data_IF_794055524978
#
_entry.id   IF_794055524978
#
_cell.length_a   1.000
_cell.length_b   1.000
_cell.length_c   1.000
_cell.angle_alpha   90.00
_cell.angle_beta   90.00
_cell.angle_gamma   90.00
#
_symmetry.space_group_name_H-M   'P 1'
#
loop_
_entity.id
_entity.type
_entity.pdbx_description
1 polymer ?
#
# COMPACT_ATOMS: atom_id res chain seq x y z
N UNK A 1 -30.63 32.30 23.14
CA UNK A 1 -30.83 31.23 22.96
C UNK A 1 -30.65 31.11 21.15
N UNK A 2 -31.44 32.18 20.47
CA UNK A 2 -31.12 32.37 19.23
C UNK A 2 -30.14 33.02 18.46
N UNK A 3 -29.17 33.59 19.10
CA UNK A 3 -28.57 34.31 19.01
C UNK A 3 -27.16 32.88 19.08
N UNK A 4 -27.18 32.57 20.32
CA UNK A 4 -25.96 32.03 20.54
C UNK A 4 -25.97 30.49 19.36
N UNK A 5 -26.81 29.99 19.31
CA UNK A 5 -27.28 28.38 18.23
C UNK A 5 -26.72 29.27 16.82
N UNK A 6 -26.94 30.49 16.14
CA UNK A 6 -26.38 31.19 15.47
C UNK A 6 -24.56 30.90 15.46
N UNK A 7 -24.27 31.78 16.55
CA UNK A 7 -22.76 31.80 17.35
C UNK A 7 -22.36 30.45 16.61
N UNK A 8 -22.88 29.48 17.43
CA UNK A 8 -22.18 28.26 16.79
C UNK A 8 -22.49 27.55 15.83
N UNK A 9 -23.86 28.02 15.15
CA UNK A 9 -23.72 26.88 14.09
C UNK A 9 -22.47 27.52 12.86
N UNK A 10 -22.42 28.80 13.09
CA UNK A 10 -21.56 29.28 11.97
C UNK A 10 -19.83 28.79 12.69
N UNK A 11 -19.82 28.78 14.11
CA UNK A 11 -18.51 28.15 14.36
C UNK A 11 -17.66 26.84 13.96
N UNK A 12 -19.11 25.74 13.60
CA UNK A 12 -18.81 24.31 13.37
C UNK A 12 -18.81 24.43 11.90
N UNK A 13 -19.94 25.65 11.25
CA UNK A 13 -19.15 25.71 9.48
C UNK A 13 -18.00 26.01 9.23
N UNK A 14 -17.26 26.96 9.86
CA UNK A 14 -15.70 27.25 9.95
C UNK A 14 -15.03 26.05 9.83
N UNK A 15 -15.00 25.01 11.38
CA UNK A 15 -14.21 24.24 11.33
C UNK A 15 -14.58 22.90 10.29
N UNK A 16 -15.83 23.02 9.96
CA UNK A 16 -15.66 22.23 8.75
C UNK A 16 -15.23 22.63 7.51
N UNK A 17 -15.09 23.69 7.32
CA UNK A 17 -14.48 24.55 6.00
C UNK A 17 -13.08 24.11 6.10
N UNK A 18 -12.40 24.70 7.41
CA UNK A 18 -11.47 24.29 7.65
C UNK A 18 -10.26 23.07 7.36
N UNK A 19 -11.26 21.92 7.51
CA UNK A 19 -11.08 20.97 7.19
C UNK A 19 -11.43 19.39 6.68
N UNK A 20 -12.25 20.54 5.26
CA UNK A 20 -12.75 19.79 3.99
C UNK A 20 -11.78 19.05 3.33
N UNK A 21 -10.81 19.30 3.48
CA UNK A 21 -9.61 18.32 2.49
C UNK A 21 -9.58 16.89 3.38
N UNK A 22 -9.40 17.10 4.46
CA UNK A 22 -9.33 16.07 5.49
C UNK A 22 -10.88 15.32 5.27
N UNK A 23 -11.79 15.81 5.27
CA UNK A 23 -13.33 15.05 5.90
C UNK A 23 -13.30 14.31 4.51
N UNK A 24 -13.13 14.66 3.11
CA UNK A 24 -13.04 14.28 1.87
C UNK A 24 -11.77 12.56 1.78
N UNK A 25 -10.84 13.24 1.99
CA UNK A 25 -10.00 11.96 1.91
C UNK A 25 -10.71 10.86 2.91
N UNK A 26 -10.88 11.27 4.56
CA UNK A 26 -11.43 10.42 5.20
C UNK A 26 -12.65 9.56 4.63
N UNK A 27 -13.33 10.26 3.96
CA UNK A 27 -15.24 9.52 3.13
C UNK A 27 -14.33 8.69 1.85
N UNK A 28 -13.26 9.14 1.40
CA UNK A 28 -12.76 8.44 0.29
C UNK A 28 -12.20 7.06 0.50
N UNK A 29 -11.42 6.89 1.97
CA UNK A 29 -10.39 6.10 2.33
C UNK A 29 -11.85 4.87 2.72
N UNK A 30 -12.73 5.61 3.40
CA UNK A 30 -14.30 4.67 3.58
C UNK A 30 -14.73 3.62 2.73
N UNK A 31 -14.76 4.48 1.37
CA UNK A 31 -15.11 3.68 0.48
C UNK A 31 -14.25 3.44 -0.23
N UNK A 32 -12.87 3.20 -0.45
CA UNK A 32 -11.42 1.95 -0.50
C UNK A 32 -11.88 1.14 0.15
N UNK A 33 -12.19 1.20 1.68
CA UNK A 33 -11.79 -0.25 2.25
C UNK A 33 -13.76 -0.97 2.03
N UNK A 34 -14.43 -0.46 1.48
CA UNK A 34 -15.38 -0.63 1.25
C UNK A 34 -14.98 -2.02 -0.05
N UNK A 35 -14.53 -1.24 -1.07
CA UNK A 35 -14.54 -1.60 -2.41
C UNK A 35 -13.60 -2.73 -2.92
N UNK A 36 -12.25 -2.14 -1.98
CA UNK A 36 -10.73 -2.98 -2.36
C UNK A 36 -11.24 -4.53 -2.36
N UNK A 37 -10.54 -4.74 -3.19
CA UNK A 37 -10.29 -6.46 -3.52
C UNK A 37 -8.85 -7.00 -3.52
N UNK A 38 -8.92 -7.67 -2.30
CA UNK A 38 -7.14 -8.20 -2.21
C UNK A 38 -7.41 -9.77 -2.28
N UNK A 39 -6.62 -9.96 -3.06
CA UNK A 39 -5.95 -11.06 -3.95
C UNK A 39 -4.75 -11.62 -3.43
N UNK A 40 -4.28 -12.83 -3.06
CA UNK A 40 -3.34 -13.41 -2.81
C UNK A 40 -2.49 -14.01 -4.02
N UNK A 41 -1.63 -13.55 -4.56
CA UNK A 41 -0.80 -13.81 -5.76
C UNK A 41 0.52 -14.38 -5.43
N UNK A 42 0.66 -15.61 -6.01
CA UNK A 42 2.30 -16.44 -5.88
C UNK A 42 2.95 -15.91 -7.35
N UNK A 43 3.73 -15.18 -6.92
CA UNK A 43 5.35 -14.77 -7.99
C UNK A 43 6.15 -14.71 -7.28
N UNK A 44 7.24 -15.26 -8.92
CA UNK A 44 9.01 -15.68 -8.57
C UNK A 44 9.49 -14.42 -9.04
N UNK A 45 9.98 -13.39 -7.97
CA UNK A 45 10.58 -12.48 -8.03
C UNK A 45 12.14 -12.12 -7.93
N UNK A 46 12.67 -11.45 -9.05
CA UNK A 46 14.34 -11.63 -8.10
C UNK A 46 14.09 -9.93 -7.78
N UNK A 47 15.93 -9.41 -7.48
CA UNK A 47 15.84 -8.56 -6.86
C UNK A 47 15.53 -7.10 -7.34
N UNK A 48 15.99 -7.04 -8.29
CA UNK A 48 15.45 -5.83 -8.97
C UNK A 48 13.53 -6.01 -9.78
N UNK A 49 13.21 -6.80 -9.97
CA UNK A 49 11.76 -6.92 -10.30
C UNK A 49 11.12 -6.73 -8.84
N UNK A 50 11.31 -7.23 -7.87
CA UNK A 50 10.68 -6.81 -6.66
C UNK A 50 11.11 -4.98 -6.26
N UNK A 51 12.61 -4.91 -6.40
CA UNK A 51 12.79 -3.56 -6.14
C UNK A 51 12.00 -2.29 -7.28
N UNK A 52 11.79 -2.66 -8.58
CA UNK A 52 11.23 -1.57 -8.95
C UNK A 52 9.98 -1.47 -8.94
N UNK A 53 9.44 -2.99 -9.02
CA UNK A 53 7.82 -2.80 -8.47
C UNK A 53 7.84 -2.04 -7.15
N UNK A 54 8.17 -2.28 -6.12
CA UNK A 54 8.03 -1.12 -4.70
C UNK A 54 8.53 0.10 -4.76
N UNK A 55 9.34 0.34 -6.03
CA UNK A 55 10.07 1.95 -6.19
C UNK A 55 8.70 2.47 -6.99
N UNK A 56 8.38 1.97 -8.35
CA UNK A 56 7.00 2.43 -8.91
C UNK A 56 5.82 2.58 -7.98
N UNK A 57 5.30 1.70 -6.97
CA UNK A 57 4.35 1.82 -5.76
C UNK A 57 4.55 3.04 -4.82
N UNK A 58 6.11 3.36 -4.52
CA UNK A 58 6.20 4.63 -3.56
C UNK A 58 5.73 5.55 -4.65
N UNK A 59 6.30 5.70 -5.85
CA UNK A 59 6.01 6.99 -6.81
C UNK A 59 4.47 7.36 -6.80
N UNK A 60 3.75 6.56 -7.17
CA UNK A 60 2.02 6.23 -6.92
C UNK A 60 1.62 6.70 -5.84
N UNK A 61 2.22 6.32 -4.85
CA UNK A 61 2.01 6.57 -3.47
C UNK A 61 1.94 7.93 -2.81
N UNK A 62 3.04 8.67 -3.73
CA UNK A 62 3.87 10.00 -3.80
C UNK A 62 3.00 11.01 -3.71
N UNK A 63 2.34 10.71 -5.45
CA UNK A 63 0.87 11.52 -6.09
C UNK A 63 -0.14 11.61 -5.85
N UNK A 64 -0.57 10.38 -4.81
CA UNK A 64 -1.91 10.22 -4.35
C UNK A 64 -2.14 10.97 -3.14
N UNK A 65 -0.95 11.11 -2.57
CA UNK A 65 -0.63 11.41 -1.13
C UNK A 65 -0.87 13.15 -0.98
N UNK A 66 -0.45 13.77 -1.94
CA UNK A 66 -0.31 15.32 -2.47
C UNK A 66 -1.70 15.48 -2.81
N UNK A 67 -2.71 14.62 -3.23
CA UNK A 67 -4.29 14.17 -3.60
C UNK A 67 -5.24 15.11 -2.53
N UNK A 68 -6.16 16.18 -3.19
CA UNK A 68 -7.22 16.67 -1.98
C UNK A 68 -8.11 15.34 -1.92
N UNK A 69 -8.27 14.74 -2.25
CA UNK A 69 -9.15 13.24 -2.30
C UNK A 69 -8.83 12.07 -2.13
N UNK A 70 -7.17 11.84 -2.43
CA UNK A 70 -6.88 10.19 -2.13
C UNK A 70 -5.55 10.05 -1.47
N UNK A 71 -5.70 10.81 -0.82
CA UNK A 71 -4.49 10.73 0.33
C UNK A 71 -3.87 10.01 0.99
N UNK A 72 -5.17 9.69 1.72
CA UNK A 72 -5.25 8.85 3.03
C UNK A 72 -4.78 6.96 1.64
N UNK A 73 -5.38 7.00 0.58
CA UNK A 73 -4.93 5.98 -0.25
C UNK A 73 -3.25 5.85 -0.45
N UNK A 74 -3.32 6.81 -0.76
CA UNK A 74 -1.60 6.97 -0.84
C UNK A 74 -1.05 6.26 -0.08
N UNK A 75 -1.33 6.70 2.04
CA UNK A 75 -0.68 6.35 3.04
C UNK A 75 -0.35 4.90 2.86
N UNK A 76 -1.69 4.62 2.09
CA UNK A 76 -2.38 2.66 2.48
C UNK A 76 -1.45 2.02 1.53
N UNK A 77 -1.05 2.71 -0.22
CA UNK A 77 -0.25 1.81 -0.89
C UNK A 77 1.19 1.78 -0.67
N UNK A 78 1.74 3.31 0.49
CA UNK A 78 3.25 3.63 1.22
C UNK A 78 3.27 2.12 2.21
N UNK A 79 2.76 2.20 2.59
CA UNK A 79 2.67 1.44 3.59
C UNK A 79 2.73 0.00 3.38
N UNK A 80 1.82 -0.85 2.28
CA UNK A 80 2.21 -2.14 1.60
C UNK A 80 3.64 -1.80 1.19
N UNK A 81 4.26 -0.98 0.34
CA UNK A 81 5.62 -0.79 -0.04
C UNK A 81 6.79 -1.21 0.87
N UNK A 82 6.54 -0.48 1.93
CA UNK A 82 7.37 -0.32 2.93
C UNK A 82 7.49 -2.02 3.91
N UNK A 83 5.73 -2.42 4.53
CA UNK A 83 6.04 -4.00 4.50
C UNK A 83 6.70 -4.70 3.70
N UNK A 84 6.52 -5.32 2.20
CA UNK A 84 6.90 -6.08 1.38
C UNK A 84 8.35 -5.90 0.91
N UNK A 85 9.35 -4.56 1.42
CA UNK A 85 10.65 -3.88 0.90
C UNK A 85 11.45 -5.07 2.28
N UNK A 86 10.88 -5.35 3.28
CA UNK A 86 11.46 -6.77 4.05
C UNK A 86 12.41 -7.53 3.23
N UNK A 87 11.75 -8.00 1.94
CA UNK A 87 12.28 -8.82 1.20
C UNK A 87 13.09 -8.46 0.27
N UNK A 88 13.34 -7.65 -0.37
CA UNK A 88 14.22 -6.59 -0.91
C UNK A 88 15.63 -6.83 0.09
N UNK A 89 15.52 -6.19 1.26
CA UNK A 89 16.21 -6.56 2.43
C UNK A 89 17.17 -7.66 2.52
N UNK A 90 16.00 -8.90 2.53
CA UNK A 90 16.61 -10.13 2.37
C UNK A 90 17.22 -10.96 1.07
N UNK A 91 16.91 -10.30 -0.04
CA UNK A 91 17.32 -10.69 -1.51
C UNK A 91 18.94 -9.98 -1.26
N UNK A 92 18.83 -9.03 -0.78
CA UNK A 92 20.45 -7.89 -0.71
C UNK A 92 21.46 -8.87 0.18
N UNK A 93 20.58 -9.22 1.61
CA UNK A 93 21.90 -9.72 2.58
C UNK A 93 22.12 -11.17 2.02
N UNK A 94 21.46 -12.06 1.22
CA UNK A 94 21.48 -13.40 0.72
C UNK A 94 21.87 -13.31 -0.48
N UNK A 95 23.41 -13.15 -0.97
CA UNK A 95 23.48 -13.42 -2.16
C UNK A 95 23.48 -14.43 -2.93
N UNK A 96 23.71 -15.48 -2.65
CA UNK A 96 23.14 -16.95 -3.30
C UNK A 96 22.10 -17.24 -3.55
N UNK A 97 21.08 -16.48 -3.29
CA UNK A 97 19.72 -16.56 -3.50
C UNK A 97 19.39 -15.22 -4.74
N UNK A 98 19.31 -15.70 -5.80
CA UNK A 98 19.18 -15.09 -6.71
C UNK A 98 17.41 -14.55 -7.34
N UNK A 99 16.21 -15.16 -6.59
CA UNK A 99 15.02 -15.04 -6.66
C UNK A 99 14.07 -16.14 -5.38
N UNK A 100 13.05 -15.11 -5.49
CA UNK A 100 12.23 -15.83 -4.24
C UNK A 100 10.40 -15.80 -4.83
N UNK A 101 9.96 -17.17 -4.11
CA UNK A 101 8.74 -17.20 -4.44
C UNK A 101 7.66 -16.63 -3.75
N UNK A 102 7.02 -16.11 -3.53
CA UNK A 102 6.60 -15.09 -2.76
C UNK A 102 4.44 -15.47 -2.87
N UNK A 103 3.83 -15.53 -1.61
CA UNK A 103 2.52 -15.74 -1.66
C UNK A 103 2.35 -13.70 -1.28
N UNK A 104 1.82 -12.93 -2.50
CA UNK A 104 1.49 -11.21 -1.90
C UNK A 104 0.14 -10.79 -1.79
N UNK A 105 0.14 -10.61 -1.19
CA UNK A 105 -1.22 -9.90 -0.98
C UNK A 105 -1.17 -8.56 -2.20
N UNK A 106 -2.13 -8.71 -2.76
CA UNK A 106 -2.32 -7.47 -3.71
C UNK A 106 -3.23 -7.09 -4.07
N UNK A 107 -4.00 -5.76 -3.53
CA UNK A 107 -5.04 -5.19 -3.57
C UNK A 107 -5.42 -4.19 -4.95
N UNK A 108 -6.52 -4.18 -5.46
CA UNK A 108 -7.11 -3.35 -6.65
C UNK A 108 -7.88 -2.77 -6.07
N UNK A 109 -8.38 -1.71 -6.46
CA UNK A 109 -9.31 -0.57 -6.08
C UNK A 109 -9.79 0.36 -7.59
N UNK A 110 -11.16 0.31 -7.41
CA UNK A 110 -11.01 1.04 -9.03
C UNK A 110 -12.88 1.65 -8.69
N UNK A 111 -12.93 3.46 -8.71
CA UNK A 111 -13.87 4.14 -8.63
C UNK A 111 -14.43 4.75 -9.37
N UNK A 112 -14.12 4.40 -10.79
CA UNK A 112 -14.17 4.74 -11.99
C UNK A 112 -13.37 6.15 -12.88
N UNK A 113 -12.55 6.72 -11.63
CA UNK A 113 -11.28 7.85 -11.63
C UNK A 113 -10.32 7.44 -11.43
N UNK A 114 -9.90 6.65 -10.54
CA UNK A 114 -8.28 5.93 -10.52
C UNK A 114 -9.13 3.88 -10.40
N UNK A 115 -7.66 3.37 -11.04
CA UNK A 115 -7.80 2.08 -10.97
C UNK A 115 -6.21 2.16 -10.22
N UNK A 116 -6.46 1.40 -9.03
CA UNK A 116 -4.66 1.44 -8.56
C UNK A 116 -4.57 -0.25 -8.29
N UNK A 117 -3.81 -0.88 -8.44
CA UNK A 117 -3.26 -2.12 -7.94
C UNK A 117 -1.86 -2.30 -7.29
N UNK A 118 -1.61 -2.50 -5.91
CA UNK A 118 -0.39 -2.67 -5.19
C UNK A 118 -0.09 -3.80 -4.47
N UNK A 119 0.94 -4.12 -4.05
CA UNK A 119 1.39 -4.93 -3.19
C UNK A 119 0.97 -4.29 -1.49
N UNK A 120 -0.07 -4.72 -1.33
CA UNK A 120 -0.95 -4.26 0.22
C UNK A 120 -0.65 -5.09 1.48
N UNK A 121 1.09 -5.50 1.25
CA UNK A 121 1.30 -6.35 2.88
C UNK A 121 2.54 -6.89 2.60
N UNK A 122 3.17 -7.26 3.50
CA UNK A 122 4.46 -7.84 3.32
C UNK A 122 4.44 -9.38 2.31
N UNK A 123 3.39 -10.14 2.70
CA UNK A 123 3.22 -11.53 2.00
C UNK A 123 4.20 -12.28 2.57
N UNK A 124 4.40 -13.67 2.02
CA UNK A 124 5.02 -14.90 2.39
C UNK A 124 5.69 -15.47 1.70
N UNK A 125 7.02 -15.57 2.06
CA UNK A 125 8.36 -16.61 1.46
C UNK A 125 7.94 -17.97 1.18
N UNK A 126 7.89 -18.51 0.13
CA UNK A 126 7.54 -20.35 0.02
C UNK A 126 8.61 -20.45 -0.58
N UNK A 127 9.20 -20.13 -1.43
CA UNK A 127 10.79 -20.90 -1.70
C UNK A 127 11.45 -20.00 -2.20
N UNK A 128 13.14 -20.46 -2.58
CA UNK A 128 13.88 -19.67 -2.69
C UNK A 128 15.23 -20.30 -3.46
N UNK A 129 15.50 -19.62 -4.60
CA UNK A 129 15.95 -19.58 -5.74
C UNK A 129 17.05 -19.65 -5.27
N UNK A 130 18.37 -21.01 -5.22
CA UNK A 130 19.73 -21.09 -4.36
C UNK A 130 20.44 -21.72 -5.63
N UNK A 131 21.63 -21.30 -5.88
CA UNK A 131 22.52 -22.01 -6.74
C UNK A 131 21.57 -23.03 -7.91
N UNK A 132 20.70 -22.44 -8.16
CA UNK A 132 20.03 -23.18 -9.94
C UNK A 132 19.13 -23.97 -9.31
N UNK A 133 18.44 -23.98 -8.12
CA UNK A 133 17.80 -24.97 -7.50
C UNK A 133 16.59 -24.28 -6.30
N UNK A 134 14.83 -24.55 -6.82
CA UNK A 134 14.30 -23.93 -5.81
C UNK A 134 14.05 -24.64 -4.86
N UNK A 135 14.27 -24.01 -3.23
CA UNK A 135 14.15 -24.87 -2.03
C UNK A 135 13.03 -24.09 -1.67
N UNK A 136 12.08 -25.34 -0.43
CA UNK A 136 11.26 -24.78 -0.06
C UNK A 136 11.94 -23.81 1.10
N UNK A 137 11.61 -22.72 1.37
CA UNK A 137 11.38 -21.70 2.84
C UNK A 137 11.31 -22.27 3.84
N UNK A 138 11.83 -22.67 4.90
CA UNK A 138 11.55 -22.99 6.39
C UNK A 138 11.61 -21.43 7.38
N UNK A 139 11.84 -20.85 6.74
CA UNK A 139 11.96 -19.68 7.86
C UNK A 139 13.43 -18.90 7.97
N UNK A 140 14.73 -19.82 7.85
CA UNK A 140 15.56 -20.27 8.26
C UNK A 140 16.82 -20.11 7.16
N UNK A 141 17.83 -19.23 6.50
CA UNK A 141 18.53 -19.03 5.56
C UNK A 141 19.91 -20.05 6.08
N UNK A 142 20.16 -21.15 5.85
CA UNK A 142 21.43 -22.09 6.85
C UNK A 142 22.60 -21.47 6.32
#
# INVERSE_FOLDING_TARGET
MRKIGIILGVIVLVVLLANVRTLVAYAKLYSFEQAKIVTIETKELTFEELFGTLHEQRNLAEQLEDSFVYSLIGDEIRRGADEASKHVIFLREHEKITAIKLELPVTTYEDGKQNVTFISGQGEVIEVLEEGEWKAFDGEVR
#
